data_IF_513724803806
#
_entry.id   IF_513724803806
#
_cell.length_a   1.000
_cell.length_b   1.000
_cell.length_c   1.000
_cell.angle_alpha   90.00
_cell.angle_beta   90.00
_cell.angle_gamma   90.00
#
_symmetry.space_group_name_H-M   'P 1'
#
loop_
_entity.id
_entity.type
_entity.pdbx_description
1 polymer ?
#
# COMPACT_ATOMS: atom_id res chain seq x y z
N UNK A 1 4.06 13.38 -23.80
CA UNK A 1 4.17 14.27 -23.01
C UNK A 1 5.55 14.65 -23.18
N UNK A 2 6.29 14.06 -23.84
CA UNK A 2 8.00 14.15 -24.13
C UNK A 2 8.31 15.75 -25.30
N UNK A 3 7.15 16.18 -26.30
CA UNK A 3 7.47 17.32 -27.13
C UNK A 3 8.09 18.50 -26.52
N UNK A 4 7.82 19.08 -25.30
CA UNK A 4 7.54 19.64 -24.41
C UNK A 4 8.94 20.32 -23.82
N UNK A 5 9.76 19.50 -23.81
CA UNK A 5 11.28 19.61 -23.40
C UNK A 5 12.28 19.87 -24.18
N UNK A 6 12.42 19.40 -25.53
CA UNK A 6 13.03 18.82 -26.46
C UNK A 6 13.17 20.56 -26.99
N UNK A 7 12.06 21.73 -27.03
CA UNK A 7 11.69 22.52 -28.06
C UNK A 7 13.23 23.48 -27.49
N UNK A 8 13.13 23.88 -25.86
CA UNK A 8 13.71 24.84 -25.30
C UNK A 8 15.70 24.25 -25.11
N UNK A 9 15.98 23.07 -25.04
CA UNK A 9 17.35 23.07 -25.35
C UNK A 9 17.99 22.58 -26.60
N UNK A 10 17.14 22.04 -27.78
CA UNK A 10 17.32 22.33 -28.75
C UNK A 10 17.96 24.05 -28.76
N UNK A 11 17.37 24.84 -29.18
CA UNK A 11 17.29 26.33 -29.33
C UNK A 11 18.57 26.84 -28.11
N UNK A 12 18.93 26.38 -27.50
CA UNK A 12 19.86 26.91 -26.53
C UNK A 12 21.41 26.40 -27.30
N UNK A 13 21.55 24.91 -27.34
CA UNK A 13 22.25 24.56 -28.37
C UNK A 13 22.43 24.97 -29.45
N UNK A 14 21.58 25.46 -30.58
CA UNK A 14 21.69 25.98 -31.44
C UNK A 14 22.07 27.68 -31.30
N UNK A 15 22.35 28.37 -30.25
CA UNK A 15 22.20 29.49 -29.95
C UNK A 15 23.70 29.34 -29.32
N UNK A 16 24.25 28.74 -28.51
CA UNK A 16 25.82 28.52 -28.28
C UNK A 16 26.43 28.25 -29.34
N UNK A 17 25.92 27.17 -30.40
CA UNK A 17 26.15 27.17 -31.06
C UNK A 17 26.85 28.15 -32.36
N UNK A 18 26.21 29.02 -32.52
CA UNK A 18 25.81 30.17 -32.98
C UNK A 18 26.75 31.51 -32.74
N UNK A 19 26.85 31.34 -31.43
CA UNK A 19 27.81 32.51 -31.26
C UNK A 19 29.72 32.11 -31.09
N UNK A 20 29.80 31.01 -31.12
CA UNK A 20 31.04 30.66 -31.39
C UNK A 20 31.80 30.62 -33.00
N UNK A 21 32.79 31.33 -33.24
CA UNK A 21 33.12 31.11 -34.47
C UNK A 21 34.58 31.28 -34.32
N UNK A 22 36.09 30.81 -35.16
CA UNK A 22 35.97 29.43 -35.56
C UNK A 22 37.38 29.24 -34.36
N UNK A 23 37.57 27.97 -34.11
CA UNK A 23 37.51 27.29 -35.63
C UNK A 23 37.77 25.15 -34.61
N UNK A 24 38.79 24.64 -34.29
CA UNK A 24 38.55 23.91 -33.62
C UNK A 24 37.95 23.37 -32.23
N UNK A 25 37.60 24.15 -31.19
CA UNK A 25 36.65 24.26 -30.47
C UNK A 25 34.73 24.06 -30.30
N UNK A 26 34.51 24.00 -31.68
CA UNK A 26 33.28 23.85 -32.16
C UNK A 26 32.78 22.44 -31.99
N UNK A 27 33.74 21.45 -32.54
CA UNK A 27 33.34 19.83 -32.60
C UNK A 27 33.41 19.22 -31.32
N UNK A 28 34.89 19.92 -30.22
CA UNK A 28 34.73 19.55 -29.02
C UNK A 28 33.27 19.93 -28.38
N UNK A 29 33.18 21.12 -28.05
CA UNK A 29 31.81 21.78 -27.43
C UNK A 29 30.54 21.13 -27.93
N UNK A 30 30.78 20.86 -29.13
CA UNK A 30 29.50 19.99 -29.98
C UNK A 30 29.37 18.22 -29.26
N UNK A 31 30.28 17.80 -29.48
CA UNK A 31 30.79 16.48 -28.77
C UNK A 31 30.54 16.30 -27.35
N UNK A 32 31.06 17.18 -26.33
CA UNK A 32 30.56 17.24 -25.48
C UNK A 32 28.84 17.98 -24.67
N UNK A 33 28.79 18.81 -25.35
CA UNK A 33 26.77 18.66 -25.42
C UNK A 33 26.36 17.54 -25.79
N UNK A 34 26.59 16.76 -27.15
CA UNK A 34 25.99 15.59 -27.24
C UNK A 34 26.44 14.79 -26.11
N UNK A 35 27.65 14.63 -25.24
CA UNK A 35 27.83 13.32 -24.12
C UNK A 35 26.90 14.15 -22.93
N UNK A 36 26.83 15.65 -23.08
CA UNK A 36 25.73 15.66 -21.64
C UNK A 36 24.39 15.77 -21.93
N UNK A 37 23.71 15.65 -22.97
CA UNK A 37 22.71 15.77 -22.99
C UNK A 37 22.26 13.77 -23.35
N UNK A 38 23.26 13.03 -23.93
CA UNK A 38 23.11 11.31 -23.50
C UNK A 38 22.99 11.71 -22.21
N UNK A 39 24.10 11.67 -21.45
CA UNK A 39 23.86 11.32 -20.06
C UNK A 39 22.97 12.13 -19.33
N UNK A 40 22.52 13.29 -19.62
CA UNK A 40 21.35 13.94 -18.57
C UNK A 40 20.07 12.82 -19.57
N UNK A 41 19.87 12.47 -20.59
CA UNK A 41 18.74 11.54 -20.55
C UNK A 41 18.79 9.95 -19.73
N UNK A 42 19.83 9.73 -20.13
CA UNK A 42 19.80 8.34 -19.73
C UNK A 42 19.98 8.40 -18.09
N UNK A 43 20.27 9.41 -17.42
CA UNK A 43 19.99 9.41 -16.03
C UNK A 43 18.79 9.64 -15.82
N UNK A 44 17.97 10.35 -16.42
CA UNK A 44 16.41 10.86 -15.88
C UNK A 44 15.30 9.44 -16.54
N UNK A 45 15.77 8.29 -17.20
CA UNK A 45 15.08 7.32 -16.87
C UNK A 45 15.19 6.68 -15.93
N UNK A 46 15.98 6.40 -15.33
CA UNK A 46 16.56 5.98 -14.05
C UNK A 46 16.24 6.43 -12.70
N UNK A 47 16.19 7.91 -13.06
CA UNK A 47 15.58 9.17 -11.73
C UNK A 47 14.18 9.07 -11.53
N UNK A 48 13.17 8.23 -12.62
CA UNK A 48 11.69 8.43 -13.33
C UNK A 48 11.30 7.17 -12.31
N UNK A 49 12.15 5.96 -12.89
CA UNK A 49 11.83 4.84 -12.30
C UNK A 49 12.05 4.56 -10.85
N UNK A 50 12.91 5.38 -10.37
CA UNK A 50 13.35 5.52 -8.62
C UNK A 50 12.20 6.21 -8.28
N UNK A 51 11.66 7.28 -8.68
CA UNK A 51 10.59 8.06 -8.23
C UNK A 51 9.03 7.54 -8.34
N UNK A 52 8.73 6.95 -9.33
CA UNK A 52 7.20 5.86 -9.68
C UNK A 52 7.46 5.17 -8.33
N UNK A 53 8.40 4.46 -8.39
CA UNK A 53 8.54 3.24 -7.01
C UNK A 53 8.59 3.81 -5.73
N UNK A 54 9.14 5.12 -5.77
CA UNK A 54 9.28 5.90 -4.40
C UNK A 54 8.08 6.36 -3.87
N UNK A 55 7.09 7.14 -4.43
CA UNK A 55 5.51 6.97 -4.64
C UNK A 55 4.72 5.49 -3.59
N UNK A 56 5.16 5.23 -2.92
CA UNK A 56 4.35 4.16 -2.29
C UNK A 56 2.81 4.32 -2.99
N UNK A 57 1.98 3.42 -3.53
CA UNK A 57 1.02 3.60 -3.96
C UNK A 57 -0.27 2.70 -2.94
N UNK A 58 -1.05 4.13 -2.63
CA UNK A 58 -2.06 3.24 -1.56
C UNK A 58 -2.71 1.98 -2.19
N UNK A 59 -2.91 1.14 -1.36
CA UNK A 59 -3.26 -0.17 -1.40
C UNK A 59 -4.57 -0.17 -1.30
N UNK A 60 -5.51 -0.50 -2.43
CA UNK A 60 -6.96 -1.14 -2.77
C UNK A 60 -7.16 -2.17 -1.78
N UNK A 61 -7.75 -1.93 -0.44
CA UNK A 61 -8.69 -3.16 -0.27
C UNK A 61 -9.60 -3.79 -0.20
N UNK A 62 -9.95 -4.75 -0.42
CA UNK A 62 -11.21 -5.13 -0.90
C UNK A 62 -12.11 -5.36 -0.15
N UNK A 63 -12.73 -4.54 0.60
CA UNK A 63 -13.44 -4.94 2.04
C UNK A 63 -14.96 -5.55 1.28
N UNK A 64 -15.63 -6.21 2.48
CA UNK A 64 -16.78 -7.36 2.51
C UNK A 64 -17.63 -6.62 3.78
N UNK A 65 -18.71 -6.26 3.49
CA UNK A 65 -19.57 -5.70 5.32
C UNK A 65 -19.46 -7.15 5.90
N UNK A 66 -19.33 -6.32 6.97
CA UNK A 66 -18.93 -7.49 8.12
C UNK A 66 -20.20 -8.36 8.82
N UNK A 67 -20.16 -9.73 8.60
CA UNK A 67 -20.75 -10.90 8.90
C UNK A 67 -20.45 -11.64 9.62
N UNK A 68 -20.51 -11.97 10.65
CA UNK A 68 -20.26 -13.12 11.82
C UNK A 68 -20.68 -14.14 11.62
N UNK A 69 -21.43 -14.18 10.37
CA UNK A 69 -22.26 -15.90 10.26
C UNK A 69 -21.53 -16.74 9.30
N UNK A 70 -20.66 -15.71 8.16
CA UNK A 70 -20.01 -15.90 6.99
C UNK A 70 -18.53 -16.00 7.84
N UNK A 71 -17.67 -15.88 9.06
CA UNK A 71 -16.52 -16.22 9.33
C UNK A 71 -16.21 -17.78 9.86
N UNK A 72 -17.67 -18.26 10.31
CA UNK A 72 -16.93 -19.60 10.27
C UNK A 72 -17.11 -20.80 9.00
N UNK A 73 -17.86 -20.28 7.59
CA UNK A 73 -17.79 -21.01 6.53
C UNK A 73 -16.17 -20.92 6.14
N UNK A 74 -16.13 -19.21 5.91
CA UNK A 74 -14.43 -19.14 5.09
C UNK A 74 -13.41 -19.52 6.38
N UNK A 75 -13.83 -19.93 7.28
CA UNK A 75 -12.32 -20.65 8.41
C UNK A 75 -12.68 -22.70 7.63
N UNK A 76 -13.78 -23.40 7.61
CA UNK A 76 -14.03 -24.19 7.40
C UNK A 76 -13.38 -24.94 5.31
N UNK A 77 -13.22 -23.32 4.75
CA UNK A 77 -12.82 -23.03 3.61
C UNK A 77 -11.00 -22.81 3.44
N UNK A 78 -10.78 -23.23 4.63
CA UNK A 78 -9.39 -22.91 4.86
C UNK A 78 -8.58 -21.43 5.10
N UNK A 79 -9.48 -20.60 4.68
CA UNK A 79 -8.99 -18.96 4.85
C UNK A 79 -8.96 -18.26 5.98
N UNK A 80 -8.05 -17.57 5.83
CA UNK A 80 -7.87 -17.01 7.19
C UNK A 80 -9.00 -15.30 6.95
N UNK A 81 -9.33 -14.67 7.84
CA UNK A 81 -10.88 -13.38 7.81
C UNK A 81 -9.82 -12.68 9.04
N UNK A 82 -9.53 -11.34 8.42
CA UNK A 82 -9.31 -10.21 9.19
C UNK A 82 -10.89 -9.71 8.78
N UNK A 83 -11.41 -9.08 10.30
CA UNK A 83 -11.86 -8.10 10.31
C UNK A 83 -11.60 -6.82 11.31
N UNK A 84 -12.30 -6.18 10.55
CA UNK A 84 -12.14 -4.53 10.77
C UNK A 84 -13.13 -3.38 11.37
N UNK A 85 -13.48 -3.23 12.62
CA UNK A 85 -14.47 -2.71 13.56
C UNK A 85 -14.30 -0.81 13.37
N UNK A 86 -14.54 -0.04 12.38
CA UNK A 86 -14.44 0.97 11.88
C UNK A 86 -15.29 1.84 12.82
N UNK A 87 -14.81 3.41 12.79
CA UNK A 87 -15.77 4.49 12.47
C UNK A 87 -15.17 5.77 11.66
N UNK A 88 -16.07 6.74 11.38
CA UNK A 88 -15.55 8.21 10.46
C UNK A 88 -14.81 8.95 11.39
N UNK A 89 -15.60 9.23 12.62
CA UNK A 89 -15.53 9.96 14.13
C UNK A 89 -14.38 9.16 14.31
N UNK A 90 -13.38 8.30 14.28
CA UNK A 90 -12.70 7.04 15.14
C UNK A 90 -11.15 7.99 14.53
N UNK A 91 -10.27 8.64 14.74
CA UNK A 91 -9.16 9.06 14.37
C UNK A 91 -8.41 7.98 14.34
N UNK A 92 -8.35 7.04 15.41
CA UNK A 92 -7.18 5.71 15.59
C UNK A 92 -7.10 5.04 14.37
N UNK A 93 -8.80 4.74 14.00
CA UNK A 93 -9.14 4.14 12.74
C UNK A 93 -8.20 4.11 11.31
N UNK A 94 -8.60 5.51 11.12
CA UNK A 94 -8.10 6.63 10.08
C UNK A 94 -6.42 6.21 10.18
N UNK A 95 -5.80 6.79 11.48
CA UNK A 95 -4.69 6.54 11.59
C UNK A 95 -3.90 4.73 11.15
N UNK A 96 -4.37 3.96 11.93
CA UNK A 96 -3.91 2.50 11.55
C UNK A 96 -4.18 1.79 10.37
N UNK A 97 -5.24 2.63 9.57
CA UNK A 97 -5.34 2.44 7.57
C UNK A 97 -3.97 3.34 7.46
N UNK A 98 -4.27 4.50 7.28
CA UNK A 98 -2.84 5.54 6.53
C UNK A 98 -1.75 4.81 7.02
N UNK A 99 -1.29 4.10 8.00
CA UNK A 99 -0.43 4.00 8.53
C UNK A 99 0.36 2.49 8.43
N UNK A 100 -0.18 1.89 8.47
CA UNK A 100 -0.50 -0.02 8.41
C UNK A 100 -1.26 -0.67 7.34
N UNK A 101 -2.39 -0.46 7.43
CA UNK A 101 -3.20 -1.47 6.70
C UNK A 101 -3.03 -1.45 5.06
N UNK A 102 -3.32 -0.19 4.35
CA UNK A 102 -3.50 0.17 3.19
C UNK A 102 -1.87 0.15 2.06
N UNK A 103 -0.65 -0.15 2.92
CA UNK A 103 0.52 0.08 3.17
C UNK A 103 1.60 -1.46 2.84
N UNK A 104 2.59 -1.47 1.53
CA UNK A 104 3.22 -2.46 1.68
C UNK A 104 3.47 -3.88 2.22
N UNK A 105 3.71 -4.72 2.50
CA UNK A 105 4.30 -5.80 3.34
C UNK A 105 2.27 -6.36 3.72
N UNK A 106 2.01 -5.23 4.67
CA UNK A 106 0.78 -5.57 5.12
C UNK A 106 -0.51 -5.57 4.00
N UNK A 107 -1.17 -4.50 3.45
CA UNK A 107 -1.64 -4.97 1.95
C UNK A 107 -1.33 -5.54 1.08
N UNK A 108 -0.03 -6.16 0.91
CA UNK A 108 0.24 -7.00 -0.02
C UNK A 108 -0.32 -8.79 0.28
N UNK A 109 -0.18 -9.04 2.11
CA UNK A 109 -0.72 -9.80 2.40
C UNK A 109 -2.58 -9.74 2.80
N UNK A 110 -3.05 -8.82 3.22
CA UNK A 110 -4.23 -8.70 3.30
C UNK A 110 -4.89 -8.56 2.32
N UNK A 111 -4.51 -8.73 0.74
CA UNK A 111 -4.87 -9.25 -0.44
C UNK A 111 -4.63 -10.36 -1.01
N UNK A 112 -3.95 -11.09 0.08
CA UNK A 112 -3.72 -12.34 -0.50
C UNK A 112 -5.14 -13.37 -0.91
N UNK A 113 -4.64 -14.01 -1.66
CA UNK A 113 -6.45 -14.76 -2.10
C UNK A 113 -6.76 -15.67 -1.46
N UNK A 114 -6.62 -16.30 -0.12
CA UNK A 114 -6.44 -16.94 1.03
C UNK A 114 -6.81 -16.53 2.29
N UNK A 115 -6.92 -14.63 2.13
CA UNK A 115 -7.64 -13.82 3.07
C UNK A 115 -8.85 -13.10 2.70
N UNK A 116 -9.43 -12.96 3.48
CA UNK A 116 -11.12 -12.10 3.22
C UNK A 116 -10.95 -11.32 4.59
N UNK A 117 -11.43 -10.08 3.85
CA UNK A 117 -11.50 -8.82 4.59
C UNK A 117 -12.95 -8.15 4.83
N UNK A 118 -13.21 -8.54 6.01
CA UNK A 118 -14.91 -7.93 6.59
C UNK A 118 -14.38 -6.35 7.54
N UNK A 119 -14.98 -5.48 7.02
CA UNK A 119 -15.83 -4.28 7.24
C UNK A 119 -16.75 -4.07 8.38
N UNK A 120 -16.59 -3.69 9.65
CA UNK A 120 -17.97 -3.11 10.21
C UNK A 120 -18.20 -1.70 10.18
N UNK A 121 -18.73 -1.09 10.15
CA UNK A 121 -19.01 0.28 10.21
C UNK A 121 -19.69 0.81 11.83
N UNK A 122 -19.31 1.38 12.41
CA UNK A 122 -19.99 2.14 13.78
C UNK A 122 -20.04 3.19 13.65
N UNK A 123 -19.83 4.16 12.69
CA UNK A 123 -20.16 5.31 13.02
C UNK A 123 -21.73 5.95 13.10
N UNK A 124 -22.92 5.16 12.69
CA UNK A 124 -23.69 4.90 13.73
C UNK A 124 -24.13 3.75 14.36
N UNK A 125 -25.00 3.75 15.42
CA UNK A 125 -25.34 2.79 16.39
C UNK A 125 -25.94 1.78 15.56
N UNK A 126 -25.23 0.56 15.95
CA UNK A 126 -25.38 -1.07 15.06
C UNK A 126 -25.21 -2.39 15.86
N UNK A 127 -26.98 -2.47 16.72
CA UNK A 127 -27.04 -3.64 17.51
C UNK A 127 -26.35 -4.78 17.12
N UNK A 128 -25.84 -5.33 16.16
CA UNK A 128 -24.76 -6.46 15.66
C UNK A 128 -23.26 -5.89 15.64
N UNK A 129 -23.04 -4.69 15.43
CA UNK A 129 -21.44 -4.66 15.83
C UNK A 129 -21.44 -3.98 17.18
N UNK A 130 -22.68 -3.58 18.37
CA UNK A 130 -22.55 -3.81 19.53
C UNK A 130 -22.09 -4.36 20.26
N UNK A 131 -23.18 -6.08 19.62
CA UNK A 131 -23.02 -7.40 20.71
C UNK A 131 -21.78 -8.08 20.39
N UNK A 132 -21.20 -8.18 18.72
CA UNK A 132 -19.85 -8.35 18.56
C UNK A 132 -18.72 -7.77 19.77
N UNK A 133 -18.79 -6.74 19.30
CA UNK A 133 -17.91 -6.01 20.46
C UNK A 133 -17.94 -6.30 22.20
N UNK A 134 -19.07 -6.45 22.67
CA UNK A 134 -18.95 -6.68 24.07
C UNK A 134 -19.05 -7.74 24.07
N UNK A 135 -19.15 -9.27 23.20
CA UNK A 135 -18.72 -10.75 22.95
C UNK A 135 -17.12 -10.60 23.70
N UNK A 136 -16.67 -9.94 22.95
CA UNK A 136 -15.08 -9.81 22.71
C UNK A 136 -14.78 -8.47 23.70
N UNK A 137 -15.61 -8.18 24.82
CA UNK A 137 -15.14 -7.61 25.83
C UNK A 137 -14.27 -5.87 25.75
N UNK A 138 -15.12 -5.64 24.41
CA UNK A 138 -15.01 -4.06 23.99
C UNK A 138 -16.10 -3.38 24.37
N UNK A 139 -16.19 -1.83 23.99
CA UNK A 139 -17.08 -1.16 23.71
C UNK A 139 -17.04 -0.14 23.20
N UNK A 140 -16.04 0.01 22.02
CA UNK A 140 -14.82 1.30 21.34
C UNK A 140 -14.95 0.21 20.09
N UNK A 141 -14.52 1.41 18.84
CA UNK A 141 -13.54 1.06 18.04
C UNK A 141 -12.43 2.25 17.76
N UNK A 142 -10.93 1.52 17.73
CA UNK A 142 -10.88 0.82 16.77
C UNK A 142 -10.83 -0.51 17.35
N UNK A 143 -11.52 -1.72 16.95
CA UNK A 143 -11.51 -3.23 16.98
C UNK A 143 -11.14 -4.19 15.94
N UNK A 144 -9.76 -4.55 16.13
CA UNK A 144 -9.39 -5.21 14.63
C UNK A 144 -8.92 -6.91 15.24
N UNK A 145 -9.64 -7.78 14.51
CA UNK A 145 -9.45 -9.66 15.13
C UNK A 145 -9.19 -10.18 14.26
N UNK A 146 -8.13 -11.17 13.86
CA UNK A 146 -7.62 -12.05 13.21
C UNK A 146 -8.14 -13.54 13.63
N UNK A 147 -8.90 -13.95 12.72
CA UNK A 147 -9.41 -15.49 12.66
C UNK A 147 -9.16 -16.39 11.28
N UNK A 148 -8.59 -17.91 11.30
CA UNK A 148 -8.09 -18.30 11.21
C UNK A 148 -7.91 -19.96 10.95
N UNK A 149 -7.82 -21.13 10.14
CA UNK A 149 -7.85 -22.45 10.44
C UNK A 149 -6.74 -22.58 12.15
N UNK A 150 -5.95 -21.45 12.09
CA UNK A 150 -4.93 -21.86 13.35
C UNK A 150 -5.45 -21.06 14.25
N UNK A 151 -6.53 -20.14 14.41
CA UNK A 151 -6.97 -19.11 15.34
C UNK A 151 -8.44 -19.40 15.34
N UNK A 152 -9.10 -20.35 16.09
CA UNK A 152 -10.54 -20.18 15.78
C UNK A 152 -11.31 -19.28 16.47
N UNK A 153 -11.25 -19.46 17.51
CA UNK A 153 -11.45 -17.76 18.37
C UNK A 153 -10.90 -17.06 18.04
N UNK A 154 -10.16 -16.62 17.29
CA UNK A 154 -9.60 -15.01 16.63
C UNK A 154 -8.52 -14.83 17.71
N UNK A 155 -7.86 -13.75 17.07
CA UNK A 155 -6.60 -13.05 17.32
C UNK A 155 -6.93 -11.51 17.25
N UNK A 156 -7.26 -11.19 18.65
CA UNK A 156 -7.52 -9.51 18.64
C UNK A 156 -6.20 -8.69 18.76
N UNK A 157 -6.14 -7.82 17.87
CA UNK A 157 -5.53 -7.08 17.94
C UNK A 157 -4.85 -5.62 18.78
N UNK A 158 -3.62 -5.19 18.74
CA UNK A 158 -4.17 -3.63 19.66
C UNK A 158 -4.44 -2.63 19.16
N UNK A 159 -5.12 -1.57 20.16
CA UNK A 159 -5.75 -0.59 19.37
C UNK A 159 -4.67 0.10 18.66
N UNK A 160 -3.55 -0.14 18.59
CA UNK A 160 -2.41 0.87 17.57
C UNK A 160 -1.81 0.05 16.98
N UNK A 161 -1.87 -0.21 15.99
CA UNK A 161 -1.51 -1.31 14.82
C UNK A 161 0.01 -1.16 14.86
N UNK A 162 0.45 -1.97 14.58
CA UNK A 162 1.92 -1.94 13.91
C UNK A 162 1.45 -3.28 12.87
N UNK A 163 3.29 -2.93 11.68
CA UNK A 163 2.61 -4.17 11.18
C UNK A 163 3.59 -5.49 11.22
N UNK A 164 4.23 -5.42 12.64
CA UNK A 164 4.60 -6.73 12.93
C UNK A 164 3.02 -7.69 13.77
N UNK A 165 2.27 -6.74 14.41
CA UNK A 165 1.20 -7.36 15.01
C UNK A 165 -0.20 -8.09 14.31
N UNK A 166 0.15 -7.01 12.98
CA UNK A 166 -0.78 -7.21 11.49
C UNK A 166 -0.20 -9.33 11.14
N UNK A 167 0.67 -8.82 10.55
CA UNK A 167 1.67 -10.21 9.83
C UNK A 167 1.67 -11.09 10.86
N UNK A 168 2.35 -10.98 12.17
CA UNK A 168 2.57 -12.35 12.84
C UNK A 168 0.59 -13.11 13.37
N UNK A 169 -0.14 -12.22 13.64
CA UNK A 169 -1.53 -12.45 13.51
C UNK A 169 -2.29 -12.86 12.53
N UNK A 170 -2.01 -12.62 11.45
CA UNK A 170 -2.06 -13.36 10.09
C UNK A 170 -1.55 -14.41 9.69
N UNK A 171 -0.56 -14.45 10.23
CA UNK A 171 0.59 -15.75 10.14
C UNK A 171 0.53 -17.13 11.34
N UNK A 172 -0.22 -16.49 12.30
CA UNK A 172 -0.91 -17.26 13.32
C UNK A 172 -1.91 -17.97 12.77
N UNK A 173 -2.77 -17.37 12.42
CA UNK A 173 -3.89 -17.08 12.16
C UNK A 173 -4.74 -18.59 10.94
N UNK A 174 -3.51 -18.21 9.97
CA UNK A 174 -3.46 -19.41 8.51
C UNK A 174 -2.82 -20.84 9.66
N UNK A 175 -1.81 -20.84 10.39
CA UNK A 175 -1.45 -21.79 11.14
C UNK A 175 -0.48 -22.97 10.13
N UNK A 176 -0.28 -24.30 10.02
CA UNK A 176 0.82 -25.10 9.31
C UNK A 176 0.37 -25.10 8.23
N UNK A 177 -0.92 -24.44 7.73
CA UNK A 177 -1.49 -24.57 6.17
C UNK A 177 -0.91 -23.99 5.23
N UNK A 178 -0.63 -22.48 5.58
CA UNK A 178 0.34 -21.58 4.47
C UNK A 178 1.74 -21.36 4.62
N UNK A 179 2.33 -22.84 5.06
CA UNK A 179 3.80 -22.99 4.62
C UNK A 179 3.88 -23.97 3.64
N UNK A 180 3.26 -24.13 2.45
CA UNK A 180 3.23 -25.17 1.26
C UNK A 180 3.18 -25.29 0.28
N UNK A 181 2.59 -24.01 -0.29
CA UNK A 181 2.35 -23.63 -1.32
C UNK A 181 3.00 -22.59 -2.61
#
# INVERSE_FOLDING_TARGET
MLLVATGPVLLLVFSVIRSYQPNVGRSLAFVAALFLSLGLVMSGNWILDVFEKSFQQESVLNWTPFDESEIASHLLAGKVVFVDITADWCITCKANKASVLSWGTVAEALNAPDIVLMQGDWTRPSEVIGQFLNTHNRYGVPFNIVYGPGAKEGIALPVLLTRDSVLNALRQAAGNQGAGA
#
